data_IF_062168908848
#
_entry.id   IF_062168908848
#
_cell.length_a   1.000
_cell.length_b   1.000
_cell.length_c   1.000
_cell.angle_alpha   90.00
_cell.angle_beta   90.00
_cell.angle_gamma   90.00
#
_symmetry.space_group_name_H-M   'P 1'
#
loop_
_entity.id
_entity.type
_entity.pdbx_description
1 polymer ?
#
# COMPACT_ATOMS: atom_id res chain seq x y z
N UNK A 1 -48.89 6.71 14.32
CA UNK A 1 -47.65 7.07 13.87
C UNK A 1 -46.82 6.18 14.60
N UNK A 2 -45.17 6.64 13.81
CA UNK A 2 -44.08 6.43 14.66
C UNK A 2 -43.63 4.74 14.18
N UNK A 3 -43.04 4.12 13.23
CA UNK A 3 -42.22 3.28 13.00
C UNK A 3 -41.05 3.22 12.13
N UNK A 4 -41.84 3.79 11.07
CA UNK A 4 -40.46 4.48 10.17
C UNK A 4 -39.33 5.44 10.46
N UNK A 5 -39.34 6.30 11.18
CA UNK A 5 -38.68 7.15 11.94
C UNK A 5 -37.47 6.21 13.16
N UNK A 6 -38.15 4.82 13.37
CA UNK A 6 -37.42 4.00 14.27
C UNK A 6 -36.31 3.22 13.56
N UNK A 7 -36.67 2.66 12.60
CA UNK A 7 -35.94 1.90 11.67
C UNK A 7 -34.82 2.98 10.73
N UNK A 8 -35.72 3.62 10.18
CA UNK A 8 -34.34 5.04 9.62
C UNK A 8 -33.42 5.60 10.75
N UNK A 9 -33.20 5.77 11.93
CA UNK A 9 -32.55 6.22 12.98
C UNK A 9 -31.72 5.38 13.09
N UNK A 10 -32.54 3.70 13.57
CA UNK A 10 -31.03 2.57 14.14
C UNK A 10 -29.76 2.37 12.68
N UNK A 11 -30.72 2.65 11.23
CA UNK A 11 -29.70 2.36 10.48
C UNK A 11 -29.12 3.51 9.86
N UNK A 12 -29.29 4.79 10.33
CA UNK A 12 -28.23 6.08 10.39
C UNK A 12 -27.22 5.96 11.47
N UNK A 13 -28.07 5.45 13.08
CA UNK A 13 -26.69 5.28 14.05
C UNK A 13 -26.09 3.78 13.93
N UNK A 14 -25.99 2.79 13.37
CA UNK A 14 -25.34 2.02 12.90
C UNK A 14 -23.96 2.08 11.86
N UNK A 15 -24.69 2.93 10.48
CA UNK A 15 -23.64 3.10 9.92
C UNK A 15 -22.54 4.13 10.07
N UNK A 16 -22.85 5.25 11.18
CA UNK A 16 -22.28 5.96 11.56
C UNK A 16 -21.50 5.74 12.62
N UNK A 17 -21.71 4.55 13.25
CA UNK A 17 -21.12 3.81 14.45
C UNK A 17 -20.17 2.89 13.64
N UNK A 18 -20.26 2.38 12.83
CA UNK A 18 -19.62 1.23 11.72
C UNK A 18 -18.26 2.34 11.09
N UNK A 19 -18.99 3.60 10.50
CA UNK A 19 -18.20 4.81 9.88
C UNK A 19 -16.73 5.26 10.99
N UNK A 20 -17.42 5.62 12.00
CA UNK A 20 -16.29 6.09 13.20
C UNK A 20 -15.57 4.98 13.68
N UNK A 21 -16.23 3.48 13.95
CA UNK A 21 -15.17 3.03 14.68
C UNK A 21 -14.19 1.96 12.95
N UNK A 22 -14.40 2.29 12.05
CA UNK A 22 -13.52 2.28 11.13
C UNK A 22 -12.33 3.04 10.94
N UNK A 23 -12.68 4.17 11.00
CA UNK A 23 -11.70 5.62 10.90
C UNK A 23 -11.02 5.10 12.28
N UNK A 24 -11.58 5.31 13.77
CA UNK A 24 -10.58 4.81 14.70
C UNK A 24 -9.59 3.89 14.67
N UNK A 25 -10.05 2.50 14.21
CA UNK A 25 -9.40 1.44 13.52
C UNK A 25 -8.08 2.01 12.67
N UNK A 26 -8.42 2.68 11.76
CA UNK A 26 -7.79 3.74 10.86
C UNK A 26 -6.48 4.37 11.31
N UNK A 27 -7.26 5.01 12.49
CA UNK A 27 -5.96 5.84 13.04
C UNK A 27 -5.20 5.81 14.06
N UNK A 28 -5.64 4.30 14.75
CA UNK A 28 -5.11 3.82 15.48
C UNK A 28 -3.60 2.82 15.10
N UNK A 29 -4.23 2.33 13.32
CA UNK A 29 -3.12 1.77 12.75
C UNK A 29 -2.11 2.39 12.00
N UNK A 30 -2.77 3.90 11.18
CA UNK A 30 -1.95 4.68 11.01
C UNK A 30 -1.00 5.09 11.69
N UNK A 31 -1.26 5.46 13.20
CA UNK A 31 -0.03 5.57 14.32
C UNK A 31 1.60 4.73 14.53
N UNK A 32 0.79 3.21 14.11
CA UNK A 32 1.83 2.43 14.74
C UNK A 32 2.57 2.07 12.90
N UNK A 33 1.99 2.95 12.05
CA UNK A 33 2.35 2.93 10.48
C UNK A 33 3.60 4.51 10.28
N UNK A 34 3.43 5.54 11.18
CA UNK A 34 4.22 6.67 11.66
C UNK A 34 5.80 6.46 11.87
N UNK A 35 6.52 6.76 10.90
CA UNK A 35 8.58 6.71 10.82
C UNK A 35 8.54 6.46 12.35
N UNK A 36 8.38 7.78 12.82
CA UNK A 36 8.52 8.40 13.72
C UNK A 36 8.20 7.47 15.26
N UNK A 37 7.33 6.36 15.10
CA UNK A 37 6.83 5.45 15.91
C UNK A 37 7.16 4.13 16.29
N UNK A 38 8.33 3.68 14.84
CA UNK A 38 9.50 2.57 15.17
C UNK A 38 10.29 2.55 15.34
N UNK A 39 9.71 2.25 17.10
CA UNK A 39 11.10 1.74 18.27
C UNK A 39 11.58 1.00 17.71
N UNK A 40 12.87 0.53 17.70
CA UNK A 40 13.71 -0.59 17.00
C UNK A 40 13.47 -1.81 18.09
N UNK A 41 12.74 -2.74 17.69
CA UNK A 41 12.37 -4.01 18.36
C UNK A 41 13.35 -5.25 18.88
N UNK A 42 14.20 -4.67 19.88
CA UNK A 42 14.81 -5.65 20.94
C UNK A 42 15.92 -5.18 20.58
N UNK A 43 16.63 -5.14 21.75
CA UNK A 43 18.15 -5.20 21.92
C UNK A 43 17.91 -7.02 22.78
N UNK A 44 18.58 -7.11 21.73
CA UNK A 44 19.00 -9.09 22.25
C UNK A 44 20.32 -8.99 22.87
N UNK A 45 21.32 -9.39 23.92
CA UNK A 45 22.43 -9.30 24.33
C UNK A 45 23.12 -10.02 23.34
N UNK A 46 23.87 -9.55 23.17
CA UNK A 46 25.24 -9.52 22.36
C UNK A 46 25.96 -11.05 23.18
N UNK A 47 25.70 -12.26 22.24
CA UNK A 47 26.75 -13.40 22.32
C UNK A 47 27.94 -13.14 22.05
N UNK A 48 29.02 -13.05 22.69
CA UNK A 48 30.59 -13.37 22.32
C UNK A 48 30.79 -14.03 20.79
N UNK A 49 30.96 -13.71 20.01
CA UNK A 49 31.99 -13.83 18.79
C UNK A 49 31.16 -13.54 17.60
N UNK A 50 31.93 -12.33 16.77
CA UNK A 50 31.32 -11.92 15.96
C UNK A 50 32.63 -10.11 15.39
N UNK A 51 33.39 -10.39 14.67
CA UNK A 51 33.88 -9.07 14.25
C UNK A 51 33.01 -7.60 13.81
N UNK A 52 33.31 -6.30 14.39
CA UNK A 52 32.30 -5.91 13.86
C UNK A 52 32.65 -4.86 12.04
N UNK A 53 31.71 -4.91 11.38
CA UNK A 53 31.70 -3.81 10.02
C UNK A 53 30.94 -2.96 10.56
N UNK A 54 31.09 -1.60 10.22
CA UNK A 54 30.14 -0.42 10.26
C UNK A 54 29.65 -0.16 8.80
N UNK A 55 28.28 -0.44 8.79
CA UNK A 55 27.22 -0.40 7.69
C UNK A 55 25.98 0.48 8.06
N UNK A 56 25.67 1.54 8.14
CA UNK A 56 24.51 2.31 8.78
C UNK A 56 23.36 2.55 7.55
N UNK A 57 22.46 1.77 7.45
CA UNK A 57 21.00 1.68 6.76
C UNK A 57 20.64 1.12 7.15
N UNK A 58 18.87 2.39 7.47
CA UNK A 58 17.38 1.85 8.20
C UNK A 58 16.52 1.57 7.15
N UNK A 59 16.99 0.44 7.02
CA UNK A 59 15.36 -0.48 6.56
C UNK A 59 14.83 -1.19 7.42
N UNK A 60 13.40 -1.01 7.23
CA UNK A 60 12.05 -1.79 8.44
C UNK A 60 11.85 -3.10 7.90
N UNK A 61 12.42 -4.47 7.48
CA UNK A 61 12.39 -6.02 6.83
C UNK A 61 11.64 -6.45 8.29
N UNK A 62 10.30 -6.35 8.42
CA UNK A 62 9.68 -7.91 9.16
C UNK A 62 9.79 -9.17 9.00
N UNK A 63 11.30 -9.29 8.76
CA UNK A 63 11.22 -10.74 8.59
C UNK A 63 10.67 -12.03 9.40
N UNK A 64 10.08 -12.60 9.20
CA UNK A 64 9.57 -14.18 10.35
C UNK A 64 10.79 -15.55 9.75
N UNK A 65 11.77 -15.15 11.02
CA UNK A 65 12.19 -16.46 11.02
C UNK A 65 11.61 -17.86 11.02
N UNK A 66 11.76 -18.37 10.12
CA UNK A 66 10.81 -20.19 10.60
C UNK A 66 12.27 -21.00 10.58
N UNK A 67 11.80 -21.46 11.84
CA UNK A 67 13.03 -22.98 12.33
C UNK A 67 12.50 -24.08 12.19
N UNK A 68 13.38 -24.79 11.51
CA UNK A 68 12.76 -26.41 11.61
C UNK A 68 14.05 -26.72 11.96
N UNK A 69 13.62 -28.30 12.98
CA UNK A 69 15.13 -28.95 13.57
C UNK A 69 16.05 -28.17 14.03
N UNK A 70 15.59 -27.21 14.93
CA UNK A 70 16.67 -26.10 15.51
C UNK A 70 17.27 -25.56 15.14
N UNK A 71 17.16 -25.20 13.66
CA UNK A 71 18.25 -24.20 12.94
C UNK A 71 17.24 -23.27 12.26
N UNK A 72 17.48 -21.91 12.29
CA UNK A 72 16.99 -21.01 11.75
C UNK A 72 17.43 -21.60 9.92
N UNK A 73 16.01 -21.67 9.05
CA UNK A 73 16.44 -21.39 7.99
C UNK A 73 16.96 -19.92 7.39
N UNK A 74 17.86 -19.83 6.71
CA UNK A 74 18.26 -18.75 6.20
C UNK A 74 17.39 -18.01 5.19
N UNK A 75 17.08 -16.52 5.22
CA UNK A 75 16.29 -16.23 4.11
C UNK A 75 16.97 -16.87 2.72
N UNK A 76 16.11 -17.02 1.78
CA UNK A 76 16.82 -17.38 0.13
C UNK A 76 17.23 -16.19 -0.04
N UNK A 77 17.00 -15.12 0.32
CA UNK A 77 17.54 -14.07 -0.36
C UNK A 77 18.82 -13.33 0.62
N UNK A 78 19.13 -14.17 1.61
CA UNK A 78 20.47 -13.91 2.37
C UNK A 78 21.20 -14.45 1.53
N UNK A 79 22.14 -12.83 0.88
CA UNK A 79 23.27 -13.08 0.41
C UNK A 79 23.23 -12.32 -1.08
N UNK A 80 21.90 -11.70 -1.67
CA UNK A 80 21.86 -11.26 -3.01
C UNK A 80 21.83 -9.49 -2.85
N UNK A 81 22.40 -9.46 -3.35
CA UNK A 81 22.38 -7.38 -3.52
C UNK A 81 21.22 -7.06 -4.36
N UNK A 82 20.29 -6.78 -3.56
CA UNK A 82 18.64 -6.32 -4.56
C UNK A 82 19.03 -4.73 -4.89
N UNK A 83 18.77 -4.34 -6.29
CA UNK A 83 18.89 -2.81 -6.65
C UNK A 83 17.36 -2.27 -5.96
N UNK A 84 18.25 -1.33 -4.91
CA UNK A 84 16.68 -0.05 -4.07
C UNK A 84 16.01 0.47 -5.58
N UNK A 85 14.50 0.16 -5.65
CA UNK A 85 13.80 0.92 -6.12
C UNK A 85 13.28 2.37 -5.56
N UNK A 86 13.85 3.32 -6.07
CA UNK A 86 13.50 4.92 -5.58
C UNK A 86 12.10 5.48 -6.21
N UNK A 87 10.54 5.07 -5.44
CA UNK A 87 9.58 5.67 -5.95
C UNK A 87 9.55 7.03 -6.34
N UNK A 88 10.29 7.83 -6.22
CA UNK A 88 10.68 9.27 -6.61
C UNK A 88 10.67 9.31 -7.96
N UNK A 89 11.12 8.57 -8.42
CA UNK A 89 11.29 8.48 -10.62
C UNK A 89 9.38 8.27 -10.79
N UNK A 90 8.70 7.72 -10.06
CA UNK A 90 7.45 7.99 -10.33
C UNK A 90 7.15 9.40 -10.34
N UNK A 91 7.22 10.04 -9.54
CA UNK A 91 6.35 11.49 -9.28
C UNK A 91 6.87 12.41 -10.28
N UNK A 92 8.41 12.02 -11.32
CA UNK A 92 9.06 12.46 -11.98
C UNK A 92 8.43 12.45 -13.46
N UNK A 93 8.16 11.05 -13.58
CA UNK A 93 7.70 10.23 -14.68
C UNK A 93 5.82 10.87 -14.86
N UNK A 94 5.04 10.82 -13.90
CA UNK A 94 4.15 11.70 -13.82
C UNK A 94 4.11 13.07 -14.26
N UNK A 95 4.86 13.77 -13.53
CA UNK A 95 4.84 15.04 -13.76
C UNK A 95 5.48 15.40 -15.46
N UNK A 96 6.17 14.49 -16.25
CA UNK A 96 6.73 14.01 -17.49
C UNK A 96 5.99 14.44 -17.96
N UNK A 97 4.74 13.19 -17.81
CA UNK A 97 3.07 12.74 -18.42
C UNK A 97 2.13 14.00 -18.75
N UNK A 98 1.91 14.91 -17.33
CA UNK A 98 1.16 15.85 -17.69
C UNK A 98 1.42 16.60 -18.12
N UNK A 99 3.47 17.60 -18.22
CA UNK A 99 2.72 18.30 -19.13
C UNK A 99 3.04 17.84 -20.37
N UNK A 100 3.54 16.75 -21.25
CA UNK A 100 3.60 16.41 -22.48
C UNK A 100 2.04 16.50 -22.73
N UNK A 101 1.07 15.74 -22.12
CA UNK A 101 -0.46 15.35 -22.22
C UNK A 101 -1.30 17.26 -22.69
N UNK A 102 -0.33 17.86 -21.50
CA UNK A 102 -0.80 19.96 -21.79
C UNK A 102 -0.52 19.89 -22.85
N UNK A 103 0.93 20.00 -23.13
CA UNK A 103 1.37 20.08 -24.53
C UNK A 103 0.73 20.07 -26.11
N UNK A 104 -0.12 18.94 -25.51
CA UNK A 104 -0.69 18.36 -27.32
C UNK A 104 -2.49 18.84 -27.06
N UNK A 105 -2.63 19.03 -25.61
CA UNK A 105 -4.06 19.29 -25.08
C UNK A 105 -3.93 20.33 -24.23
N UNK A 106 -3.94 21.67 -25.23
CA UNK A 106 -4.09 22.55 -23.77
C UNK A 106 -5.99 23.09 -23.48
N UNK A 107 -6.77 22.60 -23.77
CA UNK A 107 -8.14 22.47 -23.82
C UNK A 107 -7.74 21.67 -22.14
N UNK A 108 -7.01 20.56 -22.45
CA UNK A 108 -7.41 19.87 -20.43
C UNK A 108 -6.44 20.56 -19.52
N UNK A 109 -6.32 22.07 -19.70
CA UNK A 109 -5.50 22.75 -18.92
C UNK A 109 -6.92 23.73 -18.16
N UNK A 110 -7.89 24.20 -19.00
CA UNK A 110 -8.87 24.99 -18.43
C UNK A 110 -10.19 23.96 -18.50
N UNK A 111 -10.25 22.93 -19.07
CA UNK A 111 -11.57 21.65 -18.17
C UNK A 111 -10.87 21.34 -16.57
N UNK A 112 -11.51 20.41 -15.63
CA UNK A 112 -11.47 20.04 -14.85
C UNK A 112 -10.59 18.89 -14.98
N UNK A 113 -10.05 18.26 -16.50
CA UNK A 113 -9.56 17.21 -17.22
C UNK A 113 -8.71 16.20 -15.92
N UNK A 114 -8.79 14.93 -15.77
CA UNK A 114 -8.04 13.51 -15.46
C UNK A 114 -7.65 12.86 -15.88
N UNK A 115 -6.68 12.06 -15.76
CA UNK A 115 -6.08 10.24 -16.22
C UNK A 115 -6.92 9.46 -15.25
N UNK A 116 -7.64 8.42 -15.66
CA UNK A 116 -7.83 7.99 -14.68
C UNK A 116 -7.31 5.92 -14.89
N UNK A 117 -6.77 5.79 -14.41
CA UNK A 117 -6.05 4.03 -14.84
C UNK A 117 -6.37 3.16 -13.61
N UNK A 118 -6.97 2.00 -13.86
CA UNK A 118 -7.05 0.72 -13.47
C UNK A 118 -5.61 -0.04 -13.27
N UNK A 119 -5.49 -0.56 -12.20
CA UNK A 119 -4.23 -1.39 -11.89
C UNK A 119 -4.73 -3.06 -12.40
N UNK A 120 -4.08 -3.76 -12.55
CA UNK A 120 -4.44 -4.98 -12.70
C UNK A 120 -5.50 -5.72 -11.52
N UNK A 121 -5.87 -6.63 -11.72
CA UNK A 121 -6.62 -7.88 -10.50
C UNK A 121 -5.78 -8.68 -10.51
N UNK A 122 -6.08 -9.68 -9.12
CA UNK A 122 -5.66 -11.13 -9.37
C UNK A 122 -6.40 -11.66 -10.34
N UNK A 123 -5.93 -12.67 -10.85
CA UNK A 123 -6.69 -13.94 -11.82
C UNK A 123 -6.37 -14.95 -11.34
N UNK A 124 -7.49 -15.64 -10.81
CA UNK A 124 -8.07 -17.39 -10.80
C UNK A 124 -7.70 -18.20 -11.93
N UNK A 125 -7.24 -19.43 -11.74
CA UNK A 125 -6.70 -20.71 -12.82
C UNK A 125 -7.99 -21.29 -13.16
N UNK A 126 -8.41 -20.61 -14.48
CA UNK A 126 -9.74 -21.88 -14.74
C UNK A 126 -10.78 -21.67 -13.54
N UNK A 127 -11.70 -22.27 -13.59
CA UNK A 127 -12.97 -22.44 -12.61
C UNK A 127 -12.44 -22.99 -11.24
N UNK A 128 -11.05 -22.70 -10.58
CA UNK A 128 -10.39 -23.29 -9.38
C UNK A 128 -10.23 -22.22 -8.87
N UNK A 129 -10.00 -22.25 -7.44
CA UNK A 129 -9.62 -21.18 -6.00
C UNK A 129 -8.22 -20.69 -6.25
N UNK A 130 -7.17 -21.13 -7.21
CA UNK A 130 -5.83 -20.92 -7.60
C UNK A 130 -5.40 -19.96 -8.14
N UNK A 131 -5.39 -18.97 -7.22
CA UNK A 131 -4.54 -17.58 -8.51
C UNK A 131 -3.60 -17.90 -9.27
N UNK A 132 -3.27 -17.04 -10.08
CA UNK A 132 -2.26 -16.87 -10.75
C UNK A 132 -0.97 -16.00 -9.72
N UNK A 133 0.06 -15.68 -10.07
CA UNK A 133 0.92 -15.21 -9.47
C UNK A 133 1.18 -13.18 -10.07
N UNK A 134 0.55 -12.47 -9.10
CA UNK A 134 0.14 -10.97 -9.31
C UNK A 134 1.00 -10.54 -10.34
N UNK A 135 0.72 -10.00 -11.44
CA UNK A 135 1.81 -9.24 -12.34
C UNK A 135 1.05 -7.55 -12.67
N UNK A 136 1.72 -6.23 -11.87
CA UNK A 136 0.81 -5.22 -12.36
C UNK A 136 0.48 -4.52 -14.05
N UNK A 137 -0.32 -4.06 -14.51
CA UNK A 137 -0.46 -3.80 -15.81
C UNK A 137 0.52 -2.30 -15.94
N UNK A 138 1.10 -2.56 -17.35
CA UNK A 138 2.67 -1.84 -17.54
C UNK A 138 1.94 -0.28 -17.14
N UNK A 139 1.04 0.75 -17.85
CA UNK A 139 0.63 1.90 -17.48
C UNK A 139 0.53 2.43 -16.54
N UNK A 140 0.02 1.66 -15.37
CA UNK A 140 -0.23 1.52 -14.52
C UNK A 140 1.34 1.36 -13.07
N UNK A 141 1.76 0.58 -13.18
CA UNK A 141 3.27 0.36 -13.00
C UNK A 141 4.10 1.89 -13.22
N UNK A 142 4.44 1.87 -14.53
CA UNK A 142 5.08 2.91 -14.79
C UNK A 142 4.76 4.42 -14.20
N UNK A 143 3.28 4.66 -14.13
CA UNK A 143 3.10 5.95 -13.30
C UNK A 143 2.67 6.01 -11.73
N UNK A 144 3.05 4.97 -11.32
CA UNK A 144 2.73 4.37 -9.51
C UNK A 144 3.74 3.47 -9.02
N UNK A 145 4.34 2.80 -9.91
CA UNK A 145 4.75 1.56 -9.22
C UNK A 145 4.20 0.69 -7.98
N UNK A 146 2.92 0.58 -8.05
CA UNK A 146 2.44 -0.09 -7.00
C UNK A 146 2.23 -1.15 -7.30
N UNK A 147 2.45 -2.22 -6.20
CA UNK A 147 2.81 -3.74 -6.26
C UNK A 147 1.62 -4.40 -5.51
N UNK A 148 0.30 -4.05 -5.36
CA UNK A 148 -0.84 -4.21 -4.75
C UNK A 148 -2.00 -4.27 -5.96
N UNK A 149 -2.59 -5.68 -6.15
CA UNK A 149 -3.81 -5.39 -6.84
C UNK A 149 -5.17 -4.59 -6.59
N UNK A 150 -5.80 -4.30 -7.60
CA UNK A 150 -7.37 -4.14 -7.31
C UNK A 150 -7.12 -2.23 -6.81
N UNK A 151 -5.86 -1.98 -6.92
CA UNK A 151 -5.76 -0.06 -7.06
C UNK A 151 -6.16 0.37 -8.18
N UNK A 152 -6.60 2.09 -8.25
CA UNK A 152 -6.65 2.50 -9.81
C UNK A 152 -6.46 3.91 -8.96
N UNK A 153 -5.20 4.93 -10.01
CA UNK A 153 -4.99 6.17 -9.96
C UNK A 153 -5.40 7.40 -10.60
N UNK A 154 -5.46 7.92 -10.07
CA UNK A 154 -5.80 9.50 -10.79
C UNK A 154 -4.52 10.42 -10.80
N UNK A 155 -5.12 11.06 -12.02
CA UNK A 155 -3.81 11.97 -12.06
C UNK A 155 -4.37 13.78 -12.67
N UNK A 156 -4.79 14.37 -12.11
CA UNK A 156 -5.99 15.45 -11.89
C UNK A 156 -4.56 16.53 -13.28
N UNK A 157 -4.96 16.97 -14.02
CA UNK A 157 -3.94 17.63 -14.71
C UNK A 157 -4.08 19.05 -14.26
N UNK A 158 -4.93 19.62 -13.70
CA UNK A 158 -5.37 21.03 -13.40
C UNK A 158 -3.73 20.95 -12.02
N UNK A 159 -4.45 20.25 -11.09
CA UNK A 159 -3.47 20.61 -9.79
C UNK A 159 -2.33 19.86 -10.12
N UNK A 160 -2.33 19.09 -11.06
CA UNK A 160 -1.22 18.31 -11.08
C UNK A 160 -0.73 17.11 -10.52
N UNK A 161 -1.88 16.78 -9.46
CA UNK A 161 -1.98 15.81 -8.04
C UNK A 161 -1.96 14.54 -8.66
N UNK A 162 -1.21 13.24 -8.56
CA UNK A 162 -1.76 11.74 -8.03
C UNK A 162 -2.23 11.60 -6.59
N UNK A 163 -3.60 10.54 -7.03
CA UNK A 163 -4.39 9.56 -5.62
C UNK A 163 -4.85 8.37 -6.44
N UNK A 164 -4.35 8.01 -5.41
CA UNK A 164 -4.24 6.60 -4.94
C UNK A 164 -5.32 5.56 -4.53
N UNK A 165 -5.94 5.06 -5.19
CA UNK A 165 -7.39 4.11 -4.37
C UNK A 165 -6.87 3.08 -4.26
N UNK A 166 -7.17 2.33 -3.24
CA UNK A 166 -6.49 0.91 -2.60
C UNK A 166 -7.87 0.18 -2.14
N UNK A 167 -7.78 -0.83 -2.07
CA UNK A 167 -9.22 -2.13 -2.17
C UNK A 167 -9.33 -1.77 -0.63
N UNK A 168 -10.18 -1.46 -0.24
CA UNK A 168 -10.71 -1.73 1.19
C UNK A 168 -11.26 -2.92 1.52
N UNK A 169 -9.70 -4.03 2.23
CA UNK A 169 -9.86 -5.14 2.81
C UNK A 169 -10.30 -5.38 4.16
N UNK A 170 -11.06 -6.71 4.51
CA UNK A 170 -11.81 -7.19 5.18
C UNK A 170 -10.82 -8.02 6.59
N UNK A 171 -11.78 -7.69 7.83
CA UNK A 171 -10.31 -7.88 8.69
C UNK A 171 -10.39 -9.58 8.80
N UNK A 172 -11.46 -10.10 7.93
CA UNK A 172 -10.77 -11.85 8.03
C UNK A 172 -10.12 -12.22 6.49
N UNK A 173 -9.67 -10.88 5.45
CA UNK A 173 -8.75 -11.05 4.44
C UNK A 173 -7.60 -11.19 4.76
N UNK A 174 -7.27 -10.22 6.50
CA UNK A 174 -6.15 -10.33 7.29
C UNK A 174 -5.16 -11.66 8.16
N UNK A 175 -6.94 -12.19 7.83
CA UNK A 175 -6.18 -13.54 8.70
C UNK A 175 -5.37 -14.74 7.94
N UNK A 176 -6.00 -14.42 6.09
CA UNK A 176 -5.46 -15.37 5.52
C UNK A 176 -4.12 -15.12 4.36
N UNK A 177 -4.06 -13.83 4.36
CA UNK A 177 -3.20 -12.92 3.37
C UNK A 177 -2.32 -11.89 3.94
N UNK A 178 -2.07 -11.88 5.31
CA UNK A 178 -1.71 -10.97 6.05
C UNK A 178 -1.58 -9.66 6.58
N UNK A 179 -1.13 -9.07 7.25
CA UNK A 179 -1.25 -7.80 7.66
C UNK A 179 -1.36 -6.40 6.54
N UNK A 180 -2.91 -6.06 7.18
CA UNK A 180 -3.66 -4.95 6.45
C UNK A 180 -3.45 -3.49 6.63
N UNK A 181 -2.40 -3.21 5.59
CA UNK A 181 -1.37 -1.78 5.53
C UNK A 181 -2.75 -0.83 5.47
N UNK A 182 -2.40 0.49 6.66
CA UNK A 182 -3.51 1.59 6.34
C UNK A 182 -3.08 2.27 5.37
N UNK A 183 -3.75 3.44 5.30
CA UNK A 183 -3.42 4.11 3.75
C UNK A 183 -2.67 5.22 3.95
N UNK A 184 -1.91 5.60 5.44
CA UNK A 184 -0.89 6.31 6.03
C UNK A 184 0.23 5.33 5.27
N UNK A 185 0.30 3.93 5.52
CA UNK A 185 2.15 3.28 4.76
C UNK A 185 1.59 3.41 3.29
N UNK A 186 0.61 3.86 2.64
CA UNK A 186 0.52 3.50 0.63
C UNK A 186 1.06 5.25 0.02
N UNK A 187 0.61 6.27 1.08
CA UNK A 187 0.91 7.29 1.21
C UNK A 187 2.50 7.71 1.62
N UNK A 188 3.16 6.93 2.14
CA UNK A 188 4.27 7.48 2.66
C UNK A 188 5.36 6.11 1.80
N UNK A 189 4.80 5.05 1.41
CA UNK A 189 5.75 4.66 0.67
C UNK A 189 5.82 4.90 -0.87
N UNK A 190 4.09 4.46 -1.88
CA UNK A 190 3.97 4.84 -3.02
C UNK A 190 4.39 6.93 -3.21
N UNK A 191 5.05 7.69 -3.40
CA UNK A 191 4.98 8.60 -3.58
C UNK A 191 3.95 9.70 -4.70
#
# INVERSE_FOLDING_TARGET
MSSEHVTGLLAAATATAAIASIALLQKKRAAAYDPKNRKGSGQRRPSSNGAALNGASNGHTHHLTIVQNGRALADPAEGYELFPIDFSMHVQIRQNVVQRFLQTHPEAQSSAAAILLHGGVELDRYDTDIQYNFHQESFFQYLFGVREPGCAGLLDLATRRAVLFVPRLSDEWELWCGDRKPLAYFKAHYK
#
